data_IF_693604031346
#
_entry.id   IF_693604031346
#
_cell.length_a   1.000
_cell.length_b   1.000
_cell.length_c   1.000
_cell.angle_alpha   90.00
_cell.angle_beta   90.00
_cell.angle_gamma   90.00
#
_symmetry.space_group_name_H-M   'P 1'
#
loop_
_entity.id
_entity.type
_entity.pdbx_description
1 polymer ?
#
# COMPACT_ATOMS: atom_id res chain seq x y z
N UNK A 1 9.65 -6.53 -19.46
CA UNK A 1 8.72 -6.29 -18.50
C UNK A 1 9.11 -5.94 -17.72
N UNK A 2 8.26 -5.16 -16.61
CA UNK A 2 8.59 -4.45 -15.34
C UNK A 2 8.34 -5.62 -14.17
N UNK A 3 9.29 -6.27 -13.55
CA UNK A 3 8.89 -6.50 -12.06
C UNK A 3 7.85 -6.03 -11.00
N UNK A 4 7.22 -6.78 -10.98
CA UNK A 4 5.42 -6.48 -9.84
C UNK A 4 6.69 -5.84 -8.63
N UNK A 5 6.15 -4.49 -8.53
CA UNK A 5 6.42 -4.33 -7.03
C UNK A 5 6.06 -5.05 -5.71
N UNK A 6 7.15 -5.00 -4.89
CA UNK A 6 6.81 -5.49 -3.26
C UNK A 6 6.19 -5.10 -2.35
N UNK A 7 5.26 -5.23 -1.46
CA UNK A 7 5.54 -4.59 -0.45
C UNK A 7 6.10 -3.44 -0.18
N UNK A 8 7.66 -3.48 0.32
CA UNK A 8 8.53 -2.92 0.48
C UNK A 8 8.76 -1.56 -0.18
N UNK A 9 8.82 -2.26 -1.52
CA UNK A 9 8.65 -1.20 -2.48
C UNK A 9 7.68 0.29 -2.14
N UNK A 10 6.13 -0.27 -2.02
CA UNK A 10 5.03 0.66 -1.92
C UNK A 10 5.35 1.36 -0.38
N UNK A 11 5.67 0.73 0.62
CA UNK A 11 6.41 1.54 2.52
C UNK A 11 7.30 2.23 1.82
N UNK A 12 8.34 2.35 0.79
CA UNK A 12 9.37 3.19 0.40
C UNK A 12 8.41 4.37 0.19
N UNK A 13 7.54 4.01 -1.23
CA UNK A 13 6.72 5.18 -1.67
C UNK A 13 5.96 6.02 -0.64
N UNK A 14 5.30 5.75 -0.04
CA UNK A 14 5.13 6.21 0.77
C UNK A 14 5.91 6.94 1.96
N UNK A 15 6.72 6.44 2.67
CA UNK A 15 7.57 7.12 3.72
C UNK A 15 8.50 8.40 3.05
N UNK A 16 8.62 8.02 1.59
CA UNK A 16 9.29 9.31 0.66
C UNK A 16 7.89 10.44 0.25
N UNK A 17 7.00 10.08 0.32
CA UNK A 17 6.19 10.86 0.12
C UNK A 17 5.55 11.41 1.56
N UNK A 18 5.69 10.77 2.78
CA UNK A 18 5.34 11.45 3.93
C UNK A 18 6.66 12.38 4.13
N UNK A 19 7.61 12.27 4.27
CA UNK A 19 9.32 13.27 4.14
C UNK A 19 8.71 14.07 3.65
N UNK A 20 8.52 14.44 2.00
CA UNK A 20 8.21 15.60 1.21
C UNK A 20 7.32 16.14 1.64
N UNK A 21 6.40 16.11 1.97
CA UNK A 21 5.00 16.64 2.47
C UNK A 21 5.43 17.75 4.13
N UNK A 22 6.36 16.27 4.76
CA UNK A 22 6.69 17.17 6.55
C UNK A 22 7.42 18.04 6.42
N UNK A 23 8.59 18.63 5.42
CA UNK A 23 9.28 19.70 4.92
C UNK A 23 8.04 20.73 5.00
N UNK A 24 6.91 20.81 4.56
CA UNK A 24 5.94 21.89 4.06
C UNK A 24 6.55 23.00 3.31
N UNK A 25 7.75 22.36 2.78
CA UNK A 25 8.67 23.24 1.33
C UNK A 25 7.87 23.53 0.04
N UNK A 26 6.68 22.43 0.09
CA UNK A 26 6.57 21.81 -1.57
C UNK A 26 5.53 22.89 -2.05
N UNK A 27 5.90 23.62 -3.15
CA UNK A 27 4.79 24.17 -3.86
C UNK A 27 2.60 23.22 -3.32
N UNK A 28 1.68 23.87 -3.70
CA UNK A 28 0.60 23.24 -3.32
C UNK A 28 0.01 22.40 -4.66
N UNK A 29 0.33 22.52 -5.54
CA UNK A 29 0.03 21.79 -6.68
C UNK A 29 1.32 20.28 -6.49
N UNK A 30 2.34 20.49 -6.13
CA UNK A 30 3.08 19.36 -6.10
C UNK A 30 3.26 18.42 -4.58
N UNK A 31 2.84 18.80 -3.64
CA UNK A 31 2.34 18.62 -2.42
C UNK A 31 0.66 17.45 -2.84
N UNK A 32 0.08 17.99 -3.64
CA UNK A 32 -0.98 17.47 -4.29
C UNK A 32 -0.69 16.15 -4.61
N UNK A 33 0.09 16.19 -5.45
CA UNK A 33 0.63 14.91 -6.84
C UNK A 33 1.36 14.07 -5.62
N UNK A 34 2.14 14.85 -4.59
CA UNK A 34 3.09 13.67 -3.58
C UNK A 34 2.06 13.15 -2.59
N UNK A 35 0.45 13.95 -2.51
CA UNK A 35 -0.05 13.15 -1.36
C UNK A 35 -1.35 11.87 -2.08
N UNK A 36 -1.15 12.33 -3.52
CA UNK A 36 -1.60 11.57 -4.46
C UNK A 36 -1.37 10.02 -4.80
N UNK A 37 -0.31 9.77 -5.05
CA UNK A 37 0.98 8.79 -5.18
C UNK A 37 1.24 8.48 -3.81
N UNK A 38 1.16 8.80 -2.49
CA UNK A 38 1.45 7.93 -1.21
C UNK A 38 0.05 7.86 -0.84
N UNK A 39 -0.98 7.99 -1.45
CA UNK A 39 -2.36 7.41 -1.12
C UNK A 39 -2.81 6.11 -1.88
N UNK A 40 -2.36 6.38 -3.22
CA UNK A 40 -1.96 5.20 -4.25
C UNK A 40 -1.18 4.24 -3.99
N UNK A 41 -0.17 4.19 -3.20
CA UNK A 41 1.06 3.27 -2.76
C UNK A 41 0.40 1.92 -1.07
N UNK A 42 -0.03 3.39 -0.55
CA UNK A 42 -0.92 3.03 0.88
C UNK A 42 -2.13 1.76 0.44
N UNK A 43 -2.91 2.13 -1.15
CA UNK A 43 -3.87 1.36 -1.60
C UNK A 43 -3.12 -0.24 -1.92
N UNK A 44 -2.37 0.20 -2.60
CA UNK A 44 -1.47 -1.19 -3.24
C UNK A 44 -0.86 -1.87 -2.67
N UNK A 45 -0.20 -1.10 -1.32
CA UNK A 45 0.38 -2.30 -0.03
C UNK A 45 -0.81 -3.33 0.26
N UNK A 46 -1.94 -2.30 0.54
CA UNK A 46 -3.07 -2.99 1.58
C UNK A 46 -3.55 -4.26 1.07
N UNK A 47 -3.95 -3.77 -0.68
CA UNK A 47 -3.97 -4.79 -1.50
C UNK A 47 -3.17 -6.13 -1.54
N UNK A 48 -2.33 -6.11 -1.56
CA UNK A 48 -0.92 -6.89 -1.75
C UNK A 48 -1.02 -7.84 -0.36
N UNK A 49 -1.22 -7.10 0.64
CA UNK A 49 -1.69 -7.47 2.55
C UNK A 49 -3.03 -8.78 2.45
N UNK A 50 -3.59 -7.97 1.33
CA UNK A 50 -5.06 -8.71 1.61
C UNK A 50 -4.79 -9.94 0.93
N UNK A 51 -4.48 -9.74 -0.51
CA UNK A 51 -4.05 -11.13 -1.08
C UNK A 51 -3.37 -11.92 -0.50
N UNK A 52 -2.10 -11.49 0.31
CA UNK A 52 -1.31 -12.42 1.50
C UNK A 52 -2.38 -13.43 2.39
N UNK A 53 -3.04 -12.45 2.88
CA UNK A 53 -3.49 -12.86 4.29
C UNK A 53 -4.62 -13.92 3.39
N UNK A 54 -5.46 -13.97 2.74
CA UNK A 54 -6.19 -14.85 1.78
C UNK A 54 -5.78 -15.79 1.34
N UNK A 55 -4.40 -15.63 0.63
CA UNK A 55 -3.88 -16.75 0.81
C UNK A 55 -2.99 -18.07 1.86
N UNK A 56 -3.10 -17.11 2.78
CA UNK A 56 -2.68 -17.46 4.24
C UNK A 56 -3.76 -18.78 4.81
N UNK A 57 -5.17 -17.67 4.75
CA UNK A 57 -6.36 -18.84 5.29
C UNK A 57 -6.47 -20.17 4.25
N UNK A 58 -6.47 -19.95 3.39
CA UNK A 58 -6.54 -20.82 2.60
C UNK A 58 -5.73 -22.15 2.74
N UNK A 59 -4.23 -21.74 2.95
CA UNK A 59 -3.17 -22.68 3.40
C UNK A 59 -3.88 -23.61 4.86
N UNK A 60 -4.13 -22.20 5.15
CA UNK A 60 -4.24 -23.36 6.97
C UNK A 60 -5.62 -23.62 7.10
N UNK A 61 -6.43 -24.29 5.52
CA UNK A 61 -7.79 -24.97 6.26
C UNK A 61 -8.55 -24.46 6.64
N UNK A 62 -8.74 -23.05 7.29
CA UNK A 62 -10.13 -22.59 8.29
C UNK A 62 -10.99 -22.56 6.84
N UNK A 63 -12.19 -23.80 7.52
CA UNK A 63 -13.14 -23.40 6.62
C UNK A 63 -14.01 -22.17 7.55
N UNK A 64 -14.77 -21.70 6.58
CA UNK A 64 -15.45 -19.98 6.94
C UNK A 64 -16.48 -20.13 7.88
N UNK A 65 -16.32 -20.09 8.86
CA UNK A 65 -18.05 -20.12 9.95
C UNK A 65 -19.03 -20.39 9.16
N UNK A 66 -19.57 -21.08 9.43
CA UNK A 66 -21.12 -21.45 9.28
C UNK A 66 -22.16 -20.13 9.08
N UNK A 67 -22.63 -19.87 8.01
CA UNK A 67 -23.60 -18.99 7.74
C UNK A 67 -24.60 -19.63 8.84
N UNK A 68 -25.03 -18.25 9.03
CA UNK A 68 -26.43 -18.26 10.27
C UNK A 68 -27.46 -18.72 9.61
#
# INVERSE_FOLDING_TARGET
MAKPQSIEDHFAQVEDAIAALETGELPLEDALKRYEAGLKAVRQARTLLDQYTARLEEVRGVEPPPAP
#
